data_IF_476649015274
#
_entry.id   IF_476649015274
#
_cell.length_a   1.000
_cell.length_b   1.000
_cell.length_c   1.000
_cell.angle_alpha   90.00
_cell.angle_beta   90.00
_cell.angle_gamma   90.00
#
_symmetry.space_group_name_H-M   'P 1'
#
loop_
_entity.id
_entity.type
_entity.pdbx_description
1 polymer ?
#
# COMPACT_ATOMS: atom_id res chain seq x y z
N UNK A 1 8.14 13.58 -37.34
CA UNK A 1 9.11 13.81 -38.15
C UNK A 1 9.94 12.80 -38.99
N UNK A 2 11.62 12.72 -38.30
CA UNK A 2 12.55 11.71 -38.25
C UNK A 2 12.62 10.00 -38.43
N UNK A 3 11.30 10.10 -37.56
CA UNK A 3 10.71 8.39 -37.29
C UNK A 3 9.77 8.61 -38.09
N UNK A 4 8.98 9.13 -38.57
CA UNK A 4 8.21 8.60 -39.71
C UNK A 4 8.71 8.57 -41.71
N UNK A 5 10.04 9.27 -41.43
CA UNK A 5 10.79 9.20 -42.54
C UNK A 5 11.21 8.23 -42.66
N UNK A 6 12.66 7.93 -40.94
CA UNK A 6 12.88 6.24 -41.57
C UNK A 6 11.74 5.29 -41.51
N UNK A 7 10.93 5.35 -41.17
CA UNK A 7 9.51 4.12 -41.38
C UNK A 7 9.12 4.12 -43.01
N UNK A 8 9.40 5.46 -43.14
CA UNK A 8 8.79 5.23 -44.64
C UNK A 8 10.04 4.78 -45.73
N UNK A 9 11.16 5.31 -45.30
CA UNK A 9 12.64 4.58 -46.26
C UNK A 9 12.43 3.06 -45.97
N UNK A 10 12.04 2.70 -45.20
CA UNK A 10 12.30 0.89 -45.37
C UNK A 10 10.82 0.47 -45.46
N UNK A 11 9.80 0.85 -46.04
CA UNK A 11 8.40 0.35 -46.54
C UNK A 11 8.62 0.59 -47.94
N UNK A 12 7.86 -0.70 -48.39
CA UNK A 12 7.53 -0.48 -49.97
C UNK A 12 6.81 0.81 -50.52
N UNK A 13 5.98 1.22 -49.89
CA UNK A 13 5.42 2.36 -49.93
C UNK A 13 4.50 3.22 -48.77
N UNK A 14 4.17 4.21 -48.90
CA UNK A 14 3.92 5.60 -47.83
C UNK A 14 2.23 4.78 -47.29
N UNK A 15 1.88 3.84 -47.67
CA UNK A 15 0.37 3.28 -46.84
C UNK A 15 0.78 2.30 -46.24
N UNK A 16 2.15 1.79 -46.80
CA UNK A 16 2.77 0.25 -45.61
C UNK A 16 3.71 1.18 -44.22
N UNK A 17 3.87 2.43 -44.54
CA UNK A 17 4.41 2.88 -43.46
C UNK A 17 3.17 3.69 -42.60
N UNK A 18 2.40 4.15 -43.06
CA UNK A 18 1.34 4.52 -42.42
C UNK A 18 0.86 3.54 -41.51
N UNK A 19 0.23 2.08 -42.02
CA UNK A 19 0.02 1.21 -41.17
C UNK A 19 0.61 0.09 -39.97
N UNK A 20 1.97 0.50 -40.32
CA UNK A 20 3.64 0.29 -38.95
C UNK A 20 3.29 1.06 -38.40
N UNK A 21 3.14 2.40 -38.43
CA UNK A 21 3.02 3.34 -37.73
C UNK A 21 1.62 3.89 -36.37
N UNK A 22 0.41 3.29 -37.08
CA UNK A 22 -0.54 3.37 -36.86
C UNK A 22 -1.27 5.03 -37.12
N UNK A 23 -1.02 5.37 -37.81
CA UNK A 23 -1.17 6.87 -38.77
C UNK A 23 -1.84 6.98 -39.91
N UNK A 24 -2.41 8.13 -40.63
CA UNK A 24 -3.16 7.58 -41.74
C UNK A 24 -1.93 7.74 -43.14
N UNK A 25 -2.31 7.82 -43.83
CA UNK A 25 -1.01 7.79 -45.42
C UNK A 25 -0.61 9.72 -45.54
N UNK A 26 -1.61 10.08 -45.75
CA UNK A 26 -1.59 12.20 -45.48
C UNK A 26 -0.84 11.78 -44.32
N UNK A 27 -0.80 11.82 -43.07
CA UNK A 27 0.18 12.06 -42.24
C UNK A 27 1.35 11.91 -43.33
N UNK A 28 1.85 10.50 -43.11
CA UNK A 28 3.23 10.34 -43.57
C UNK A 28 4.07 11.11 -44.68
N UNK A 29 2.69 11.34 -46.27
CA UNK A 29 3.36 12.49 -47.15
C UNK A 29 3.48 13.71 -46.31
N UNK A 30 2.84 13.94 -45.46
CA UNK A 30 2.78 15.48 -44.79
C UNK A 30 4.50 15.40 -44.01
N UNK A 31 5.03 14.97 -43.36
CA UNK A 31 5.85 14.59 -42.38
C UNK A 31 6.64 14.49 -43.23
N UNK A 32 6.72 13.95 -44.47
CA UNK A 32 8.10 13.77 -45.28
C UNK A 32 8.28 14.81 -46.30
N UNK A 33 7.27 15.19 -46.58
CA UNK A 33 7.43 16.89 -47.22
C UNK A 33 7.95 17.93 -46.66
N UNK A 34 7.29 18.03 -45.45
CA UNK A 34 7.79 19.11 -43.66
C UNK A 34 9.08 18.78 -43.88
N UNK A 35 9.95 17.57 -43.91
CA UNK A 35 11.14 17.14 -43.96
C UNK A 35 12.21 17.30 -45.12
N UNK A 36 11.77 17.88 -46.00
CA UNK A 36 12.07 17.60 -47.27
C UNK A 36 12.32 19.10 -47.93
N UNK A 37 11.10 20.41 -46.96
CA UNK A 37 11.24 21.31 -46.85
C UNK A 37 12.27 21.91 -45.92
N UNK A 38 12.71 21.40 -45.28
CA UNK A 38 13.54 21.69 -44.22
C UNK A 38 15.14 21.54 -44.24
N UNK A 39 14.96 20.13 -44.78
CA UNK A 39 16.68 19.82 -45.62
C UNK A 39 16.76 20.98 -46.87
N UNK A 40 15.60 20.96 -47.64
CA UNK A 40 15.96 21.60 -48.94
C UNK A 40 16.32 20.35 -49.75
N UNK A 41 15.96 19.24 -49.82
CA UNK A 41 16.41 18.47 -50.78
C UNK A 41 15.06 17.30 -50.91
N UNK A 42 15.11 16.66 -51.87
CA UNK A 42 13.96 15.35 -52.04
C UNK A 42 14.37 14.46 -51.63
N UNK A 43 13.82 13.62 -50.62
CA UNK A 43 13.92 12.70 -50.25
C UNK A 43 13.44 11.07 -50.91
N UNK A 44 12.44 11.30 -51.24
CA UNK A 44 11.68 10.81 -52.70
C UNK A 44 11.93 10.80 -53.76
N UNK A 45 12.26 10.00 -54.96
CA UNK A 45 11.54 10.28 -56.13
C UNK A 45 10.02 10.52 -56.21
N UNK A 46 9.21 11.48 -56.66
CA UNK A 46 7.89 11.78 -57.08
C UNK A 46 7.57 10.00 -58.45
N UNK A 47 7.17 9.06 -57.95
CA UNK A 47 6.53 8.54 -58.43
C UNK A 47 5.41 7.75 -58.00
N UNK A 48 4.40 7.92 -58.31
CA UNK A 48 3.27 7.68 -57.35
C UNK A 48 2.85 5.70 -57.62
N UNK A 49 3.64 4.74 -57.57
CA UNK A 49 3.59 3.16 -57.82
C UNK A 49 4.65 2.78 -56.62
N UNK A 50 5.86 3.30 -56.66
CA UNK A 50 7.20 2.88 -55.45
C UNK A 50 7.32 4.55 -55.08
N UNK A 51 7.77 3.82 -53.59
CA UNK A 51 8.65 4.63 -52.87
C UNK A 51 9.67 4.46 -53.34
N UNK A 52 10.30 5.48 -54.41
CA UNK A 52 12.47 5.42 -54.72
C UNK A 52 12.93 5.90 -53.80
N UNK A 53 13.52 6.35 -52.64
CA UNK A 53 14.02 6.90 -52.06
C UNK A 53 15.63 7.32 -52.85
N UNK A 54 15.78 8.77 -52.67
CA UNK A 54 16.88 9.61 -53.42
C UNK A 54 17.96 9.16 -52.01
N UNK A 55 19.52 9.63 -53.16
CA UNK A 55 20.61 8.69 -52.24
C UNK A 55 20.74 9.83 -51.03
N UNK A 56 20.25 11.15 -51.30
CA UNK A 56 20.31 12.21 -50.38
C UNK A 56 20.13 11.58 -49.03
N UNK A 57 18.23 10.66 -49.17
CA UNK A 57 17.44 10.24 -48.76
C UNK A 57 18.09 9.28 -47.90
N UNK A 58 18.81 7.92 -48.62
CA UNK A 58 19.48 7.14 -48.05
C UNK A 58 20.45 7.46 -46.90
N UNK A 59 20.84 8.10 -47.26
CA UNK A 59 22.25 9.22 -46.44
C UNK A 59 21.57 9.75 -45.16
N UNK A 60 20.72 9.88 -45.44
CA UNK A 60 19.89 10.70 -43.87
C UNK A 60 18.92 10.17 -42.90
N UNK A 61 18.74 9.00 -43.48
CA UNK A 61 17.78 8.03 -43.33
C UNK A 61 18.82 7.13 -42.39
N UNK A 62 20.23 6.68 -42.77
CA UNK A 62 20.79 5.99 -41.95
C UNK A 62 21.62 6.85 -40.62
N UNK A 63 21.64 8.17 -40.71
CA UNK A 63 21.70 9.66 -39.65
C UNK A 63 20.81 9.12 -39.09
N UNK A 64 19.55 9.84 -39.16
CA UNK A 64 18.49 10.06 -38.25
C UNK A 64 18.16 8.72 -37.67
N UNK A 65 18.27 7.48 -37.75
CA UNK A 65 18.16 5.90 -36.91
C UNK A 65 19.57 6.21 -36.23
N UNK A 66 20.83 6.32 -36.16
CA UNK A 66 21.22 6.14 -35.38
C UNK A 66 21.03 7.05 -34.64
N UNK A 67 20.82 8.46 -34.27
CA UNK A 67 20.41 9.33 -33.78
C UNK A 67 19.23 9.04 -32.82
N UNK A 68 17.97 8.29 -33.59
CA UNK A 68 16.85 7.95 -32.79
C UNK A 68 17.20 6.83 -32.09
N UNK A 69 18.03 6.11 -32.11
CA UNK A 69 18.59 4.98 -31.45
C UNK A 69 19.30 5.40 -30.13
N UNK A 70 20.37 7.00 -30.07
CA UNK A 70 20.53 7.97 -29.13
C UNK A 70 19.62 7.99 -28.21
N UNK A 71 18.46 8.30 -28.99
CA UNK A 71 17.73 9.00 -28.06
C UNK A 71 16.45 8.13 -27.36
N UNK A 72 16.42 7.27 -27.87
CA UNK A 72 15.94 5.68 -27.43
C UNK A 72 16.32 5.14 -26.01
N UNK A 73 17.84 5.25 -26.35
CA UNK A 73 18.55 4.42 -25.37
C UNK A 73 18.85 5.62 -23.91
N UNK A 74 18.40 6.85 -24.21
CA UNK A 74 18.61 7.70 -23.17
C UNK A 74 17.01 7.66 -22.08
N UNK A 75 15.83 7.44 -23.28
CA UNK A 75 15.17 6.85 -22.49
C UNK A 75 14.74 5.86 -21.27
N UNK A 76 15.09 4.77 -22.42
CA UNK A 76 15.16 3.34 -21.73
C UNK A 76 16.03 3.24 -20.54
N UNK A 77 17.46 4.03 -20.04
CA UNK A 77 18.42 4.16 -19.14
C UNK A 77 17.51 4.70 -17.79
N UNK A 78 16.16 5.97 -18.65
CA UNK A 78 15.37 6.88 -17.34
C UNK A 78 14.51 5.71 -16.82
N UNK A 79 14.04 4.61 -17.49
CA UNK A 79 12.98 3.82 -16.96
C UNK A 79 13.86 2.46 -16.45
N UNK A 80 15.21 2.25 -16.80
CA UNK A 80 15.76 1.55 -16.03
C UNK A 80 16.13 1.54 -14.32
N UNK A 81 16.87 3.11 -14.69
CA UNK A 81 17.16 3.60 -13.38
C UNK A 81 16.21 3.61 -12.74
N UNK A 82 14.53 4.11 -12.96
CA UNK A 82 13.54 4.45 -12.28
C UNK A 82 12.87 2.97 -11.54
N UNK A 83 13.23 1.97 -12.04
CA UNK A 83 13.00 0.06 -11.74
C UNK A 83 14.15 -0.03 -10.56
N UNK A 84 15.31 0.18 -10.93
CA UNK A 84 16.81 0.38 -9.95
C UNK A 84 16.21 0.96 -9.12
N UNK A 85 15.69 2.42 -8.96
CA UNK A 85 15.46 2.97 -7.34
C UNK A 85 14.81 2.63 -6.48
N UNK A 86 13.21 1.72 -7.21
CA UNK A 86 12.67 1.15 -6.75
C UNK A 86 12.51 -0.64 -5.91
N UNK A 87 13.74 -0.98 -7.03
CA UNK A 87 14.33 -2.42 -5.99
C UNK A 87 15.17 -2.39 -4.76
N UNK A 88 15.14 -3.07 -3.88
CA UNK A 88 15.35 -3.37 -3.05
C UNK A 88 14.59 -3.61 -1.76
N UNK A 89 15.19 -3.06 -0.33
CA UNK A 89 14.75 -4.42 0.67
C UNK A 89 14.00 -2.58 1.53
N UNK A 90 12.54 -2.85 1.57
CA UNK A 90 11.73 -2.12 2.72
C UNK A 90 11.47 -2.63 4.09
N UNK A 91 11.19 -2.69 5.33
CA UNK A 91 11.66 -3.24 6.30
C UNK A 91 10.09 -1.94 7.06
N UNK A 92 8.72 -3.18 7.52
CA UNK A 92 8.13 -2.17 7.79
C UNK A 92 7.25 -3.06 9.42
N UNK A 93 7.05 -2.28 9.95
CA UNK A 93 6.68 -3.18 11.43
C UNK A 93 5.39 -2.53 11.90
N UNK A 94 4.59 -3.33 12.11
CA UNK A 94 3.04 -3.62 12.74
C UNK A 94 2.53 -3.87 13.25
N UNK A 95 1.41 -4.24 14.22
CA UNK A 95 0.59 -4.91 15.27
C UNK A 95 0.43 -6.41 14.88
N UNK A 96 0.65 -7.19 15.52
CA UNK A 96 0.32 -8.62 15.07
C UNK A 96 -0.73 -8.95 14.28
N UNK A 97 -2.07 -8.44 14.96
CA UNK A 97 -3.30 -8.91 14.25
C UNK A 97 -3.33 -8.10 13.12
N UNK A 98 -3.46 -6.76 12.86
CA UNK A 98 -3.35 -5.62 11.92
C UNK A 98 -2.34 -6.57 10.88
N UNK A 99 -0.91 -7.05 10.96
CA UNK A 99 -0.14 -7.32 9.95
C UNK A 99 -0.99 -8.31 9.13
N UNK A 100 -1.68 -9.30 10.09
CA UNK A 100 -2.59 -10.70 9.84
C UNK A 100 -3.36 -10.28 8.29
N UNK A 101 -4.70 -9.27 8.93
CA UNK A 101 -5.81 -9.47 8.78
C UNK A 101 -6.25 -7.77 7.56
N UNK A 102 -4.58 -6.59 7.94
CA UNK A 102 -5.13 -5.83 7.42
C UNK A 102 -4.10 -5.52 5.79
N UNK A 103 -2.78 -6.18 5.98
CA UNK A 103 -0.98 -5.41 5.15
C UNK A 103 -1.24 -6.51 4.03
N UNK A 104 -1.55 -7.56 4.34
CA UNK A 104 -1.21 -8.96 3.28
C UNK A 104 -1.36 -8.97 1.83
N UNK A 105 -2.68 -7.99 1.76
CA UNK A 105 -3.68 -7.73 0.45
C UNK A 105 -2.20 -6.54 -0.24
N UNK A 106 -2.41 -5.03 0.37
CA UNK A 106 -1.22 -4.35 -0.33
C UNK A 106 -0.15 -4.41 -0.73
N UNK A 107 0.48 -5.22 0.77
CA UNK A 107 1.93 -5.90 0.33
C UNK A 107 1.87 -6.52 -0.57
N UNK A 108 1.21 -7.66 -1.19
CA UNK A 108 1.12 -8.55 -2.09
C UNK A 108 0.92 -7.68 -3.44
N UNK A 109 0.36 -7.01 -3.84
CA UNK A 109 -0.05 -5.46 -4.86
C UNK A 109 1.07 -5.20 -5.18
N UNK A 110 1.42 -4.48 -4.10
CA UNK A 110 2.87 -4.05 -4.26
C UNK A 110 4.14 -5.28 -4.95
N UNK A 111 4.26 -6.18 -4.43
CA UNK A 111 5.28 -6.90 -5.13
C UNK A 111 5.07 -7.49 -6.47
N UNK A 112 3.54 -7.87 -6.33
CA UNK A 112 3.36 -7.85 -7.66
C UNK A 112 3.14 -6.77 -9.19
N UNK A 113 3.29 -5.64 -9.11
CA UNK A 113 3.81 -4.75 -9.23
C UNK A 113 4.83 -4.23 -9.50
N UNK A 114 5.95 -4.36 -8.19
CA UNK A 114 7.38 -3.75 -8.74
C UNK A 114 8.45 -5.19 -8.33
N UNK A 115 8.77 -6.08 -9.14
CA UNK A 115 9.35 -7.51 -8.89
C UNK A 115 10.52 -6.94 -8.31
N UNK A 116 11.09 -6.09 -7.91
CA UNK A 116 12.87 -5.42 -7.77
C UNK A 116 12.40 -5.10 -5.94
N UNK A 117 10.75 -4.84 -5.80
CA UNK A 117 11.16 -4.75 -4.30
C UNK A 117 10.72 -5.79 -3.58
N UNK A 118 11.70 -5.82 -2.14
CA UNK A 118 11.41 -6.46 -1.02
C UNK A 118 11.17 -6.05 0.14
N UNK A 119 10.12 -6.99 0.93
CA UNK A 119 9.69 -6.19 1.59
C UNK A 119 9.87 -7.08 3.56
N UNK A 120 10.25 -6.70 3.87
CA UNK A 120 10.53 -7.38 5.22
C UNK A 120 9.55 -6.79 6.55
N UNK A 121 8.58 -7.78 6.63
CA UNK A 121 7.57 -7.59 8.11
C UNK A 121 7.80 -7.90 8.95
N UNK A 122 8.15 -7.16 10.24
CA UNK A 122 8.19 -7.18 11.24
C UNK A 122 6.41 -7.20 12.23
N UNK A 123 6.23 -8.32 12.41
CA UNK A 123 4.90 -8.10 13.12
C UNK A 123 4.79 -7.96 14.63
N UNK A 124 4.68 -6.64 15.64
CA UNK A 124 5.13 -6.79 16.67
C UNK A 124 4.26 -6.05 17.56
N UNK A 125 3.69 -5.54 18.46
CA UNK A 125 3.19 -5.41 19.34
C UNK A 125 3.57 -4.23 20.54
N UNK A 126 4.99 -4.50 20.53
CA UNK A 126 6.08 -3.92 21.07
C UNK A 126 6.46 -2.65 20.29
N UNK A 127 6.28 -1.56 21.29
CA UNK A 127 7.31 0.03 20.36
C UNK A 127 9.00 -0.41 19.87
N UNK A 128 8.51 -0.77 18.65
CA UNK A 128 9.99 -0.98 18.16
C UNK A 128 10.76 -0.19 18.36
N UNK A 129 12.40 0.52 18.50
CA UNK A 129 12.95 1.03 18.24
C UNK A 129 13.72 0.86 17.26
N UNK A 130 12.75 2.24 16.14
CA UNK A 130 12.43 1.86 14.83
C UNK A 130 14.22 2.54 14.71
N UNK A 131 14.89 2.74 15.09
CA UNK A 131 16.45 3.13 14.66
C UNK A 131 17.49 1.79 14.92
N UNK A 132 17.32 1.05 15.75
CA UNK A 132 18.23 -0.19 16.34
C UNK A 132 17.52 -1.60 15.46
N UNK A 133 16.05 -1.42 15.36
CA UNK A 133 15.57 -2.12 14.07
C UNK A 133 15.72 -2.30 12.53
N UNK A 134 16.38 -1.26 12.49
CA UNK A 134 16.44 -0.60 10.88
C UNK A 134 14.96 -0.64 10.52
N UNK A 135 13.91 -0.14 10.84
CA UNK A 135 12.57 0.14 10.29
C UNK A 135 12.57 1.13 9.32
N UNK A 136 12.45 1.14 8.03
CA UNK A 136 11.84 2.27 7.36
C UNK A 136 10.15 2.44 7.41
N UNK A 137 9.35 1.79 7.60
CA UNK A 137 7.97 2.08 7.73
C UNK A 137 7.00 1.83 9.16
N UNK A 138 6.66 2.38 10.03
CA UNK A 138 5.50 1.75 10.94
C UNK A 138 4.44 1.69 10.93
N UNK A 139 3.39 1.03 11.17
CA UNK A 139 1.78 1.40 11.68
C UNK A 139 1.40 0.87 13.19
N UNK A 140 0.67 1.73 14.02
CA UNK A 140 0.63 2.04 14.84
C UNK A 140 -0.95 2.29 15.01
N UNK A 141 -1.71 1.85 16.49
CA UNK A 141 -3.10 2.38 16.84
C UNK A 141 -2.20 3.35 18.04
N UNK A 142 -2.95 4.20 18.16
CA UNK A 142 -2.80 5.11 19.20
C UNK A 142 -1.61 6.43 18.68
N UNK A 143 -1.75 7.20 19.99
CA UNK A 143 -0.93 8.30 19.84
C UNK A 143 1.11 8.37 19.59
N UNK A 144 1.25 8.86 18.77
CA UNK A 144 2.54 8.69 18.63
C UNK A 144 2.88 10.11 18.63
N UNK A 145 3.87 9.58 20.11
CA UNK A 145 4.25 10.92 20.76
C UNK A 145 6.43 11.54 20.31
N UNK A 146 6.76 10.79 18.96
CA UNK A 146 7.93 10.68 18.91
C UNK A 146 8.07 11.78 17.66
N UNK A 147 8.53 13.09 17.97
CA UNK A 147 8.40 13.96 16.91
C UNK A 147 10.02 13.94 15.83
N UNK A 148 10.67 12.18 15.80
CA UNK A 148 11.51 12.23 15.34
C UNK A 148 10.84 11.30 13.80
N UNK A 149 9.86 11.43 14.00
CA UNK A 149 8.49 10.70 13.05
C UNK A 149 8.11 11.53 11.89
N UNK A 150 8.19 11.35 10.80
CA UNK A 150 6.83 11.76 9.83
C UNK A 150 5.98 10.82 10.01
N UNK A 151 4.87 11.21 10.26
CA UNK A 151 3.36 10.19 10.27
C UNK A 151 2.32 10.77 9.78
N UNK A 152 0.95 9.83 9.41
CA UNK A 152 0.25 10.26 8.64
C UNK A 152 -0.97 9.89 9.63
N UNK A 153 -2.02 10.37 10.07
CA UNK A 153 -3.29 9.45 10.96
C UNK A 153 -3.76 9.34 9.51
N UNK A 154 -4.35 7.82 9.44
CA UNK A 154 -4.93 7.31 8.44
C UNK A 154 -6.29 6.98 8.48
N UNK A 155 -6.76 6.62 9.32
CA UNK A 155 -8.13 6.01 9.71
C UNK A 155 -8.08 5.95 11.47
N UNK A 156 -9.26 5.51 11.91
CA UNK A 156 -9.41 5.75 13.23
C UNK A 156 -9.96 4.22 13.47
N UNK A 157 -9.42 3.52 14.50
CA UNK A 157 -9.89 1.85 15.05
C UNK A 157 -10.93 2.17 16.44
N UNK A 158 -11.72 1.37 16.59
CA UNK A 158 -12.71 1.66 17.55
C UNK A 158 -12.57 0.39 18.72
N UNK A 159 -13.13 0.12 19.08
CA UNK A 159 -13.33 -0.94 20.51
C UNK A 159 -14.10 -1.02 20.56
N UNK A 160 -14.73 -2.66 20.91
CA UNK A 160 -15.74 -3.31 21.17
C UNK A 160 -15.72 -3.94 22.70
N UNK A 161 -16.68 -3.70 23.62
CA UNK A 161 -16.77 -4.86 24.47
C UNK A 161 -17.46 -6.17 23.99
N UNK A 162 -17.13 -7.18 23.65
CA UNK A 162 -17.46 -8.41 22.53
C UNK A 162 -17.66 -9.61 23.86
N UNK A 163 -18.57 -10.43 23.71
CA UNK A 163 -18.49 -12.01 24.13
C UNK A 163 -18.95 -13.10 22.89
N UNK A 164 -18.56 -14.58 23.05
CA UNK A 164 -19.59 -15.24 22.50
C UNK A 164 -20.79 -15.71 22.99
N UNK A 165 -21.88 -15.78 21.93
CA UNK A 165 -23.40 -15.81 22.15
C UNK A 165 -23.14 -17.11 23.34
N UNK A 166 -22.40 -18.59 23.17
CA UNK A 166 -22.42 -19.72 24.14
C UNK A 166 -22.13 -18.85 25.85
N UNK A 167 -21.21 -17.67 25.55
CA UNK A 167 -20.94 -17.39 27.11
C UNK A 167 -22.07 -16.49 27.65
N UNK A 168 -22.51 -16.08 26.56
CA UNK A 168 -24.25 -14.68 27.29
C UNK A 168 -25.13 -15.75 27.53
N UNK A 169 -25.40 -17.11 26.89
CA UNK A 169 -26.04 -17.71 27.50
C UNK A 169 -25.64 -18.85 28.85
N UNK A 170 -24.74 -18.79 28.99
CA UNK A 170 -24.35 -19.44 30.60
C UNK A 170 -24.35 -18.19 31.37
N UNK A 171 -23.79 -17.06 31.19
CA UNK A 171 -23.59 -16.21 32.30
C UNK A 171 -24.71 -14.97 32.62
N UNK A 172 -25.84 -14.37 31.00
CA UNK A 172 -26.13 -13.48 30.93
C UNK A 172 -25.72 -12.21 30.17
N UNK A 173 -25.90 -11.77 29.67
CA UNK A 173 -25.72 -10.23 29.36
C UNK A 173 -24.97 -9.12 30.61
N UNK A 174 -23.89 -8.64 30.46
CA UNK A 174 -23.57 -7.65 31.90
C UNK A 174 -24.49 -6.37 31.23
N UNK A 175 -25.37 -5.79 32.20
CA UNK A 175 -26.32 -4.17 31.93
C UNK A 175 -25.12 -3.06 32.14
N UNK A 176 -24.21 -3.36 33.25
CA UNK A 176 -23.70 -2.18 33.98
C UNK A 176 -22.11 -2.93 34.11
N UNK A 177 -21.28 -1.86 34.08
CA UNK A 177 -19.65 -2.24 34.10
C UNK A 177 -19.33 -3.03 35.33
N UNK A 178 -20.08 -2.59 36.60
CA UNK A 178 -20.37 -3.53 38.38
C UNK A 178 -21.21 -4.78 37.59
N UNK A 179 -21.91 -5.41 36.94
CA UNK A 179 -22.15 -6.65 36.46
C UNK A 179 -21.27 -7.51 35.19
N UNK A 180 -20.66 -6.55 34.54
CA UNK A 180 -18.82 -7.34 34.28
C UNK A 180 -17.95 -7.58 35.03
N UNK A 181 -17.72 -6.49 36.16
CA UNK A 181 -16.80 -7.20 37.06
C UNK A 181 -16.54 -8.14 37.89
N UNK A 182 -18.36 -8.68 38.02
CA UNK A 182 -18.63 -10.41 38.74
C UNK A 182 -18.66 -10.89 37.44
N UNK A 183 -17.76 -11.05 35.87
CA UNK A 183 -17.96 -12.11 34.91
C UNK A 183 -16.55 -12.56 34.51
N UNK A 184 -16.44 -13.82 33.66
CA UNK A 184 -14.95 -14.47 33.50
C UNK A 184 -14.57 -12.88 32.15
N UNK A 185 -13.50 -12.82 32.35
CA UNK A 185 -13.01 -11.53 31.18
C UNK A 185 -11.38 -12.42 30.85
N UNK A 186 -11.05 -12.00 29.38
CA UNK A 186 -9.88 -11.74 28.97
C UNK A 186 -9.41 -10.89 29.25
N UNK A 187 -7.61 -10.35 29.43
CA UNK A 187 -7.15 -9.46 29.12
C UNK A 187 -5.88 -9.43 28.50
N UNK A 188 -5.27 -8.52 27.76
CA UNK A 188 -4.03 -8.11 27.07
C UNK A 188 -3.02 -7.86 27.69
N UNK A 189 -1.69 -7.98 27.92
CA UNK A 189 -0.60 -7.67 28.59
C UNK A 189 0.05 -7.12 27.43
N UNK A 190 0.48 -5.54 28.39
CA UNK A 190 1.66 -5.02 27.38
C UNK A 190 2.85 -5.41 27.07
N UNK A 191 2.62 -5.96 26.33
CA UNK A 191 4.36 -6.33 25.65
C UNK A 191 5.51 -5.35 26.02
N UNK A 192 5.36 -3.71 26.11
CA UNK A 192 6.59 -3.21 26.50
C UNK A 192 6.89 -3.00 28.17
N UNK A 193 5.61 -3.08 29.36
CA UNK A 193 5.76 -3.36 30.69
C UNK A 193 5.51 -4.93 30.95
N UNK A 194 4.67 -5.31 30.45
CA UNK A 194 4.19 -6.75 30.87
C UNK A 194 3.75 -6.77 32.14
N UNK A 195 2.75 -5.83 32.19
CA UNK A 195 1.45 -5.88 32.72
C UNK A 195 0.34 -5.73 32.14
N UNK A 196 -1.02 -6.29 32.78
CA UNK A 196 -1.96 -6.14 32.13
C UNK A 196 -2.27 -5.16 31.74
N UNK A 197 -3.16 -4.90 30.44
CA UNK A 197 -3.87 -3.18 29.72
C UNK A 197 -5.27 -3.23 29.85
N UNK A 198 -5.25 -1.74 30.57
CA UNK A 198 -6.42 -1.82 31.03
C UNK A 198 -7.39 -1.43 29.84
N UNK A 199 -8.73 -2.21 30.07
CA UNK A 199 -9.66 -1.68 28.91
C UNK A 199 -9.99 0.20 29.03
N UNK A 200 -10.19 0.61 28.21
CA UNK A 200 -10.12 1.65 28.26
C UNK A 200 -12.03 1.97 27.49
N UNK A 201 -12.39 3.06 28.56
CA UNK A 201 -13.78 3.31 27.86
C UNK A 201 -14.07 4.97 28.11
N UNK A 202 -15.29 4.66 27.65
CA UNK A 202 -16.17 6.38 27.32
C UNK A 202 -15.36 7.20 28.26
N UNK A 203 -15.07 8.88 27.54
CA UNK A 203 -14.78 10.10 29.03
C UNK A 203 -13.62 9.62 29.39
N UNK A 204 -12.50 8.56 28.38
CA UNK A 204 -11.58 8.87 29.09
C UNK A 204 -11.05 7.45 30.49
N UNK A 205 -12.24 7.08 30.97
CA UNK A 205 -11.85 6.25 31.67
C UNK A 205 -11.07 4.86 31.44
N UNK A 206 -10.38 4.16 32.93
CA UNK A 206 -9.57 3.45 32.40
C UNK A 206 -10.23 2.43 33.59
N UNK A 207 -10.59 0.63 33.00
CA UNK A 207 -10.96 -0.49 33.54
C UNK A 207 -10.03 -1.69 33.94
N UNK A 208 -9.49 -2.19 34.96
CA UNK A 208 -8.79 -2.99 34.74
C UNK A 208 -9.49 -4.30 35.68
N UNK A 209 -9.82 -5.79 34.87
CA UNK A 209 -10.44 -6.71 35.32
C UNK A 209 -9.48 -7.50 36.27
N UNK A 210 -10.10 -7.73 37.88
CA UNK A 210 -9.39 -7.92 38.99
C UNK A 210 -8.89 -9.44 38.90
N UNK A 211 -9.44 -10.17 37.96
CA UNK A 211 -9.02 -11.59 38.10
C UNK A 211 -9.44 -12.35 36.46
N UNK A 212 -8.57 -11.71 35.66
CA UNK A 212 -9.08 -12.18 34.28
C UNK A 212 -8.92 -13.79 33.96
N UNK A 213 -9.93 -13.95 33.55
CA UNK A 213 -9.75 -16.00 33.28
C UNK A 213 -8.71 -16.66 32.34
N UNK A 214 -8.63 -15.33 31.57
CA UNK A 214 -7.58 -15.74 30.48
C UNK A 214 -6.43 -14.32 30.17
N UNK A 215 -4.83 -14.49 30.12
CA UNK A 215 -4.03 -13.20 29.95
C UNK A 215 -3.44 -13.96 28.90
N UNK A 216 -3.30 -13.13 27.89
CA UNK A 216 -2.21 -13.25 26.61
C UNK A 216 -1.41 -11.44 26.61
N UNK A 217 -0.53 -11.55 25.97
CA UNK A 217 0.78 -10.65 25.00
C UNK A 217 0.12 -10.88 23.80
N UNK A 218 -1.13 -11.65 22.70
CA UNK A 218 -0.94 -11.58 21.81
C UNK A 218 -2.94 -11.34 21.55
N UNK A 219 -2.74 -10.03 21.08
CA UNK A 219 -4.64 -9.80 20.98
C UNK A 219 -5.01 -10.51 19.71
N UNK A 220 -4.52 -11.12 18.71
CA UNK A 220 -5.26 -12.25 18.25
C UNK A 220 -5.85 -13.60 19.00
N UNK A 221 -4.65 -13.67 19.83
CA UNK A 221 -5.26 -14.89 20.59
C UNK A 221 -5.80 -14.82 21.72
N UNK A 222 -5.94 -13.45 22.28
CA UNK A 222 -7.39 -13.21 23.12
C UNK A 222 -8.68 -13.23 22.04
N UNK A 223 -8.68 -12.30 21.19
CA UNK A 223 -9.94 -12.71 20.60
C UNK A 223 -10.44 -14.11 19.96
N UNK A 224 -9.38 -15.19 19.82
CA UNK A 224 -9.65 -16.65 19.91
C UNK A 224 -9.91 -17.15 21.15
N UNK A 225 -9.35 -16.63 22.45
CA UNK A 225 -9.96 -16.97 23.57
C UNK A 225 -12.04 -16.46 23.90
N UNK A 226 -11.72 -15.05 23.38
CA UNK A 226 -13.34 -14.26 23.48
C UNK A 226 -14.41 -15.50 22.72
N UNK A 227 -13.87 -15.58 21.36
CA UNK A 227 -14.41 -16.40 20.39
C UNK A 227 -14.78 -17.41 21.26
N UNK A 228 -13.83 -18.42 21.68
CA UNK A 228 -13.73 -19.65 22.51
C UNK A 228 -14.92 -19.86 23.39
N UNK A 229 -15.90 -18.36 24.16
CA UNK A 229 -16.47 -18.36 24.98
C UNK A 229 -15.26 -18.57 26.45
N UNK A 230 -14.29 -18.13 26.50
CA UNK A 230 -13.02 -18.28 27.51
C UNK A 230 -13.94 -17.10 28.63
N UNK A 231 -13.83 -15.70 28.02
CA UNK A 231 -14.67 -14.61 28.97
C UNK A 231 -14.59 -13.15 28.11
N UNK A 232 -15.38 -12.36 28.48
CA UNK A 232 -15.60 -11.38 27.96
C UNK A 232 -14.24 -10.24 27.46
N UNK A 233 -14.17 -9.45 26.53
CA UNK A 233 -13.02 -9.31 26.01
C UNK A 233 -13.30 -7.59 25.24
N UNK A 234 -12.15 -6.75 25.40
CA UNK A 234 -12.46 -5.55 24.54
C UNK A 234 -11.79 -5.69 23.63
N UNK A 235 -12.03 -6.12 22.36
CA UNK A 235 -11.01 -6.40 21.07
C UNK A 235 -11.34 -4.97 20.01
N UNK A 236 -10.07 -4.84 19.13
CA UNK A 236 -10.07 -3.62 18.50
C UNK A 236 -10.77 -4.30 17.33
N UNK A 237 -11.62 -3.09 16.48
CA UNK A 237 -12.46 -3.45 15.29
C UNK A 237 -12.30 -4.21 14.30
N UNK A 238 -11.26 -4.47 13.75
CA UNK A 238 -10.80 -5.12 12.90
C UNK A 238 -10.12 -6.53 13.61
N UNK A 239 -10.31 -6.68 14.85
CA UNK A 239 -10.96 -8.18 15.28
C UNK A 239 -12.23 -8.76 15.40
N UNK A 240 -13.06 -7.42 15.77
CA UNK A 240 -13.76 -7.86 16.36
C UNK A 240 -15.41 -7.80 15.69
N UNK A 241 -15.41 -7.11 14.34
CA UNK A 241 -16.28 -6.52 13.08
C UNK A 241 -16.71 -7.53 12.36
N UNK A 242 -15.46 -8.69 12.42
CA UNK A 242 -15.82 -9.77 11.14
C UNK A 242 -16.52 -10.88 11.85
N UNK A 243 -16.34 -10.79 13.68
CA UNK A 243 -16.74 -12.25 13.78
C UNK A 243 -18.13 -11.41 14.31
N UNK A 244 -18.44 -9.58 14.98
CA UNK A 244 -19.87 -9.53 14.83
C UNK A 244 -21.11 -9.28 13.69
N UNK A 245 -20.03 -9.37 12.63
CA UNK A 245 -20.98 -9.65 11.18
C UNK A 245 -21.37 -10.58 11.17
N UNK A 246 -20.82 -11.68 11.56
CA UNK A 246 -20.91 -13.03 11.13
C UNK A 246 -22.02 -14.06 12.74
N UNK A 247 -21.84 -13.06 13.09
CA UNK A 247 -23.16 -13.68 14.75
C UNK A 247 -21.92 -14.56 16.26
N UNK A 248 -21.18 -14.47 15.35
CA UNK A 248 -20.19 -15.13 16.74
C UNK A 248 -19.80 -14.55 17.46
N UNK A 249 -19.51 -13.32 17.62
CA UNK A 249 -19.31 -12.56 18.96
C UNK A 249 -20.78 -11.77 18.82
N UNK A 250 -21.19 -11.21 20.38
CA UNK A 250 -21.84 -10.14 20.64
C UNK A 250 -21.61 -9.14 20.99
N UNK A 251 -21.70 -7.78 20.74
CA UNK A 251 -21.56 -6.57 21.33
C UNK A 251 -22.00 -6.21 22.93
N UNK A 252 -21.32 -6.39 23.53
CA UNK A 252 -22.33 -5.99 25.16
C UNK A 252 -21.46 -4.34 25.55
N UNK A 253 -22.54 -3.68 26.17
CA UNK A 253 -22.32 -2.39 26.88
C UNK A 253 -21.52 -1.31 25.83
N UNK A 254 -21.80 -0.96 24.63
CA UNK A 254 -21.64 -0.53 23.37
C UNK A 254 -21.43 1.03 23.99
N UNK A 255 -22.13 1.69 24.92
CA UNK A 255 -21.83 2.78 25.21
C UNK A 255 -20.78 3.39 26.18
N UNK A 256 -20.33 2.19 26.53
CA UNK A 256 -18.91 2.53 27.47
C UNK A 256 -17.67 2.28 26.13
N UNK A 257 -17.99 2.03 25.30
CA UNK A 257 -17.05 2.38 23.85
C UNK A 257 -16.15 3.50 24.15
N UNK A 258 -14.56 3.36 24.05
CA UNK A 258 -13.67 4.68 24.00
C UNK A 258 -14.23 5.35 22.69
N UNK A 259 -13.74 6.72 22.46
CA UNK A 259 -13.36 7.40 21.41
C UNK A 259 -12.36 6.59 20.80
N UNK A 260 -12.36 6.35 19.46
CA UNK A 260 -11.62 5.62 18.27
C UNK A 260 -9.93 6.37 18.49
N UNK A 261 -9.27 5.59 18.33
CA UNK A 261 -7.78 5.69 18.44
C UNK A 261 -7.27 5.97 16.97
N UNK A 262 -6.56 7.09 16.52
CA UNK A 262 -5.98 6.93 15.50
C UNK A 262 -5.05 5.73 15.12
N UNK A 263 -5.45 5.49 14.08
CA UNK A 263 -4.26 4.58 13.56
C UNK A 263 -3.40 5.19 11.97
N UNK A 264 -2.31 5.28 12.66
CA UNK A 264 -0.78 6.18 12.09
C UNK A 264 -0.04 5.19 11.07
N UNK A 265 -0.21 5.50 9.62
CA UNK A 265 1.75 5.37 9.23
C UNK A 265 2.35 6.10 9.63
N UNK A 266 4.07 5.73 9.73
CA UNK A 266 5.01 6.60 9.82
C UNK A 266 6.38 6.02 9.11
N UNK A 267 7.55 7.13 9.59
CA UNK A 267 8.79 7.00 9.04
C UNK A 267 9.64 7.53 9.71
N UNK A 268 10.71 7.25 9.70
CA UNK A 268 11.55 8.31 10.42
C UNK A 268 11.77 9.12 9.62
N UNK A 269 12.42 10.64 10.34
CA UNK A 269 12.42 11.55 9.67
C UNK A 269 14.42 11.97 9.95
N UNK A 270 14.64 11.23 8.52
CA UNK A 270 16.10 10.93 8.53
C UNK A 270 16.21 11.17 7.11
N UNK A 271 17.03 12.59 6.59
CA UNK A 271 17.99 12.80 5.30
C UNK A 271 16.57 12.46 4.15
N UNK A 272 17.62 12.04 2.61
CA UNK A 272 16.63 12.00 2.11
C UNK A 272 16.27 10.40 1.60
N UNK A 273 14.45 10.32 1.18
CA UNK A 273 14.14 8.80 1.32
C UNK A 273 14.20 8.29 0.05
N UNK A 274 14.61 7.00 0.02
CA UNK A 274 14.50 5.93 -1.27
C UNK A 274 12.75 6.02 -1.28
N UNK A 275 13.36 5.93 -2.96
CA UNK A 275 12.11 5.96 -3.70
C UNK A 275 10.51 5.20 -3.40
N UNK A 276 11.67 3.57 -3.52
CA UNK A 276 11.10 2.29 -2.95
C UNK A 276 10.32 2.43 -1.73
N UNK A 277 10.58 3.43 -0.84
CA UNK A 277 9.88 3.37 1.02
C UNK A 277 9.34 4.67 0.64
N UNK A 278 9.10 5.34 0.09
CA UNK A 278 8.19 6.62 -0.44
C UNK A 278 6.88 5.60 -1.05
N UNK A 279 7.41 5.26 -2.36
CA UNK A 279 6.35 4.39 -3.30
C UNK A 279 5.47 2.82 -1.77
N UNK A 280 6.13 2.79 -0.93
CA UNK A 280 5.20 1.72 0.57
C UNK A 280 4.73 2.44 1.18
N UNK A 281 4.94 3.97 1.38
CA UNK A 281 4.96 4.24 2.18
C UNK A 281 3.42 5.16 1.92
N UNK A 282 3.57 5.73 0.78
CA UNK A 282 2.28 6.53 0.10
C UNK A 282 0.94 5.83 -0.22
N UNK A 283 1.34 4.14 -0.65
CA UNK A 283 0.40 3.06 -0.78
C UNK A 283 -0.66 2.67 0.10
N UNK A 284 0.62 2.57 1.97
CA UNK A 284 -0.06 1.90 3.03
C UNK A 284 -0.89 3.22 3.51
N UNK A 285 -0.35 4.77 3.32
CA UNK A 285 -1.17 6.09 3.51
C UNK A 285 -2.31 5.78 2.82
N UNK A 286 -2.74 5.65 1.19
CA UNK A 286 -3.90 5.23 0.69
C UNK A 286 -4.22 4.50 0.81
N UNK A 287 -3.95 3.11 0.89
CA UNK A 287 -4.54 1.75 1.16
C UNK A 287 -5.94 2.43 3.02
N UNK A 288 -5.16 2.60 3.61
CA UNK A 288 -5.44 3.04 4.97
C UNK A 288 -6.58 4.12 5.13
N UNK A 289 -6.10 4.88 4.20
CA UNK A 289 -7.09 6.49 4.30
C UNK A 289 -8.25 6.53 3.24
N UNK A 290 -8.70 5.57 2.33
CA UNK A 290 -9.65 4.79 1.56
C UNK A 290 -10.42 4.24 2.41
N UNK A 291 -11.68 5.25 2.61
CA UNK A 291 -12.58 5.18 3.94
C UNK A 291 -13.50 3.87 3.51
N UNK A 292 -13.67 2.63 4.51
CA UNK A 292 -14.36 1.94 4.17
C UNK A 292 -13.23 0.54 3.87
N UNK A 293 -12.65 0.53 3.48
CA UNK A 293 -11.70 -0.97 3.12
C UNK A 293 -11.15 -1.52 4.52
N UNK A 294 -10.87 -0.75 6.08
CA UNK A 294 -10.54 -1.20 6.76
C UNK A 294 -11.52 -0.58 7.95
N UNK A 295 -11.82 -2.18 8.39
CA UNK A 295 -13.27 -1.99 9.83
C UNK A 295 -12.82 -1.56 10.34
#
# INVERSE_FOLDING_TARGET
MLRIFCTAAESRNFKEAATRLGVSPQAVTRAVKELEDHVGELLFHRNTRHNRITEFGEQLAVRARHSLQGVDAVFQRAEQARASELAGLVRITAPRALGRHGLMRVLGELCAQHPGLQLDLRSSDQFADVVDEQIDIGIRVGVLRDSRFVARAVSSVSFHIVAAPELLARCGAPTTLQDLAERPTTVAIDPNTGRPWAWFLAGGQQWLPRAPTFATDDTGAEAEAVLAGVGFGQLTAYLATPHLRAGRLVEVLPELAPEPWSLSVYRPQRGPVAARIRLVFDRLVEYFGEGGRFP
#
